data_IF_981469520310
#
_entry.id   IF_981469520310
#
_cell.length_a   1.000
_cell.length_b   1.000
_cell.length_c   1.000
_cell.angle_alpha   90.00
_cell.angle_beta   90.00
_cell.angle_gamma   90.00
#
_symmetry.space_group_name_H-M   'P 1'
#
loop_
_entity.id
_entity.type
_entity.pdbx_description
1 polymer ?
#
# COMPACT_ATOMS: atom_id res chain seq x y z
N UNK A 1 -15.07 11.89 -9.34
CA UNK A 1 -13.76 11.82 -9.93
C UNK A 1 -13.57 10.62 -10.63
N UNK A 2 -12.92 10.72 -11.72
CA UNK A 2 -12.37 9.60 -12.19
C UNK A 2 -11.47 9.25 -11.84
N UNK A 3 -11.30 7.81 -12.94
CA UNK A 3 -10.18 6.82 -12.17
C UNK A 3 -8.59 7.36 -11.91
N UNK A 4 -8.33 7.98 -12.57
CA UNK A 4 -7.20 8.25 -12.57
C UNK A 4 -6.86 9.72 -11.48
N UNK A 5 -7.78 10.18 -11.24
CA UNK A 5 -7.66 11.10 -10.21
C UNK A 5 -7.98 10.31 -8.80
N UNK A 6 -8.55 9.45 -8.30
CA UNK A 6 -8.53 8.43 -7.43
C UNK A 6 -7.52 7.98 -7.16
N UNK A 7 -6.71 7.35 -8.30
CA UNK A 7 -5.26 6.92 -8.13
C UNK A 7 -4.22 7.50 -7.10
N UNK A 8 -4.78 9.36 -8.31
CA UNK A 8 -3.67 10.36 -7.54
C UNK A 8 -3.82 10.48 -6.36
N UNK A 9 -4.78 10.33 -5.71
CA UNK A 9 -5.52 11.33 -4.62
C UNK A 9 -5.03 10.06 -3.37
N UNK A 10 -5.07 8.50 -3.68
CA UNK A 10 -4.85 7.59 -2.85
C UNK A 10 -2.97 7.68 -2.92
N UNK A 11 -2.68 7.82 -3.72
CA UNK A 11 -1.02 7.88 -3.76
C UNK A 11 -0.34 8.86 -3.00
N UNK A 12 -0.93 10.09 -2.92
CA UNK A 12 -0.70 11.30 -2.79
C UNK A 12 -0.86 11.19 -0.95
N UNK A 13 -2.38 10.75 -1.05
CA UNK A 13 -2.34 10.82 0.62
C UNK A 13 -1.32 9.69 1.61
N UNK A 14 -1.01 8.47 0.93
CA UNK A 14 -0.48 7.16 1.15
C UNK A 14 1.13 7.85 1.43
N UNK A 15 1.75 8.43 0.38
CA UNK A 15 2.99 9.57 0.34
C UNK A 15 3.41 10.24 1.69
N UNK A 16 2.13 11.32 1.91
CA UNK A 16 2.31 12.26 3.44
C UNK A 16 2.09 11.48 4.12
N UNK A 17 0.99 10.60 4.26
CA UNK A 17 0.36 9.84 5.84
C UNK A 17 1.58 8.68 6.15
N UNK A 18 1.47 8.22 5.73
CA UNK A 18 2.76 6.86 5.85
C UNK A 18 4.12 6.75 5.39
N UNK A 19 4.53 7.21 4.27
CA UNK A 19 5.66 6.80 3.29
C UNK A 19 7.01 8.15 3.29
N UNK A 20 6.09 9.48 3.94
CA UNK A 20 7.10 10.64 3.98
C UNK A 20 7.34 10.67 5.52
N UNK A 21 8.57 11.17 5.57
CA UNK A 21 9.40 11.28 6.97
C UNK A 21 10.58 10.91 7.41
N UNK A 22 11.50 11.27 8.32
CA UNK A 22 12.66 11.40 8.55
C UNK A 22 12.97 9.47 9.18
N UNK A 23 13.77 8.62 8.45
CA UNK A 23 14.13 7.15 8.57
C UNK A 23 12.68 6.86 7.92
N UNK A 24 11.85 6.98 6.74
CA UNK A 24 11.41 6.41 5.80
C UNK A 24 12.16 6.06 4.64
N UNK A 25 12.41 4.67 4.28
CA UNK A 25 13.02 4.14 3.30
C UNK A 25 11.79 2.96 2.33
N UNK A 26 11.70 3.87 1.29
CA UNK A 26 10.58 3.58 -0.02
C UNK A 26 10.63 3.77 -1.45
N UNK A 27 10.55 3.39 -2.31
CA UNK A 27 10.35 3.65 -3.33
C UNK A 27 9.27 3.39 -4.31
N UNK A 28 8.68 3.65 -5.14
CA UNK A 28 7.45 3.70 -6.33
C UNK A 28 7.77 2.79 -7.56
N UNK A 29 6.94 2.60 -7.75
CA UNK A 29 6.63 2.06 -9.26
C UNK A 29 8.00 0.47 -9.17
N UNK A 30 8.07 -0.61 -8.34
CA UNK A 30 9.32 -1.51 -8.18
C UNK A 30 8.81 -2.54 -9.37
N UNK A 31 9.42 -2.48 -10.35
CA UNK A 31 9.60 -3.50 -11.10
C UNK A 31 10.65 -5.34 -10.67
N UNK A 32 9.80 -6.10 -10.00
CA UNK A 32 10.40 -7.14 -9.72
C UNK A 32 10.45 -8.35 -11.24
N UNK A 33 11.27 -9.07 -11.61
CA UNK A 33 11.60 -9.81 -12.74
C UNK A 33 11.64 -8.63 -14.25
N UNK A 34 12.73 -7.95 -13.88
CA UNK A 34 12.88 -7.08 -14.80
C UNK A 34 13.73 -7.98 -16.02
N UNK A 35 13.38 -7.40 -17.17
CA UNK A 35 14.05 -8.20 -18.45
C UNK A 35 13.34 -9.74 -18.74
N UNK A 36 12.45 -10.28 -17.99
CA UNK A 36 11.86 -11.03 -18.30
C UNK A 36 10.13 -11.16 -18.83
N UNK A 37 9.73 -12.87 -18.87
CA UNK A 37 8.13 -12.36 -19.58
C UNK A 37 7.20 -12.43 -17.97
N UNK A 38 7.88 -12.21 -17.20
CA UNK A 38 6.69 -12.35 -15.69
C UNK A 38 7.27 -11.20 -15.06
N UNK A 39 7.19 -10.26 -15.32
CA UNK A 39 7.77 -8.71 -14.96
C UNK A 39 6.60 -8.04 -14.07
N UNK A 40 6.91 -7.66 -13.01
CA UNK A 40 5.78 -7.81 -11.89
C UNK A 40 6.65 -5.90 -11.43
N UNK A 41 4.74 -5.31 -11.32
CA UNK A 41 4.96 -4.03 -10.62
C UNK A 41 4.52 -3.75 -9.35
N UNK A 42 5.39 -3.62 -7.99
CA UNK A 42 4.42 -3.13 -7.20
C UNK A 42 4.29 -1.64 -6.97
N UNK A 43 3.45 -1.02 -6.49
CA UNK A 43 3.04 0.71 -6.92
C UNK A 43 4.07 1.37 -5.86
N UNK A 44 3.66 0.86 -4.24
CA UNK A 44 4.70 1.05 -3.45
C UNK A 44 5.98 0.04 -2.47
N UNK A 45 6.52 0.00 -2.32
CA UNK A 45 7.75 -0.31 -1.35
C UNK A 45 8.07 0.34 -0.05
N UNK A 46 8.00 -0.28 0.74
CA UNK A 46 9.08 0.16 2.36
C UNK A 46 9.54 -0.69 2.78
N UNK A 47 10.74 -0.11 2.76
CA UNK A 47 11.76 -1.06 4.07
C UNK A 47 11.58 -0.84 5.20
N UNK A 48 11.73 -1.27 6.44
CA UNK A 48 11.52 -1.01 7.82
C UNK A 48 12.28 -1.51 8.37
N UNK A 49 13.46 -0.94 9.01
CA UNK A 49 14.46 -1.74 9.51
C UNK A 49 14.14 -1.69 11.23
N UNK A 50 14.66 -2.83 12.14
CA UNK A 50 13.97 -3.00 13.33
C UNK A 50 14.50 -2.11 14.20
N UNK A 51 15.38 -0.87 14.06
CA UNK A 51 15.62 -0.14 14.96
C UNK A 51 16.60 1.16 13.95
N UNK A 52 17.67 0.84 14.89
CA UNK A 52 19.06 1.74 14.39
C UNK A 52 19.65 1.04 13.60
N UNK A 53 20.26 2.08 12.17
CA UNK A 53 21.00 1.23 10.93
C UNK A 53 22.07 0.93 11.49
N UNK A 54 22.11 -0.28 12.14
CA UNK A 54 22.87 -1.61 12.35
C UNK A 54 22.75 -2.44 11.56
N UNK A 55 24.20 -3.45 10.67
CA UNK A 55 23.92 -3.97 10.53
C UNK A 55 22.82 -5.40 10.55
N UNK A 56 22.98 -5.49 11.79
CA UNK A 56 22.07 -6.71 12.81
C UNK A 56 20.62 -6.18 12.49
N UNK A 57 20.18 -4.44 12.83
CA UNK A 57 18.82 -4.01 13.28
C UNK A 57 18.40 -3.84 11.08
N UNK A 58 19.29 -4.07 9.82
CA UNK A 58 19.34 -3.76 8.70
C UNK A 58 18.89 -5.04 8.32
N UNK A 59 19.35 -6.45 8.75
CA UNK A 59 19.07 -7.69 8.51
C UNK A 59 17.96 -8.20 9.19
N UNK A 60 17.39 -7.55 10.23
CA UNK A 60 16.13 -8.02 10.75
C UNK A 60 14.66 -7.34 10.03
N UNK A 61 15.21 -6.43 9.22
CA UNK A 61 14.24 -5.41 8.59
C UNK A 61 13.15 -6.11 7.83
N UNK A 62 12.26 -5.60 7.64
CA UNK A 62 10.77 -6.43 6.76
C UNK A 62 10.57 -5.08 5.71
N UNK A 63 10.03 -5.63 4.53
CA UNK A 63 9.49 -5.11 3.72
C UNK A 63 8.00 -5.19 3.67
N UNK A 64 7.46 -3.89 3.64
CA UNK A 64 5.91 -3.59 3.27
C UNK A 64 5.20 -3.19 1.63
N UNK A 65 4.69 -3.81 1.03
CA UNK A 65 3.97 -3.17 -0.17
C UNK A 65 2.46 -2.62 -0.04
N UNK A 66 2.16 -2.02 -0.59
CA UNK A 66 1.19 -1.25 -0.93
C UNK A 66 0.87 -1.00 -2.58
N UNK A 67 -0.27 -1.44 -2.62
CA UNK A 67 -0.88 -1.52 -3.87
C UNK A 67 -2.26 -0.98 -4.18
N UNK A 68 -2.42 0.04 -5.18
CA UNK A 68 -3.57 0.88 -5.60
C UNK A 68 -4.57 0.75 -5.80
N UNK A 69 -5.90 0.65 -5.21
CA UNK A 69 -7.00 -0.32 -6.15
C UNK A 69 -7.61 1.23 -5.91
N UNK A 70 -8.00 1.67 -7.53
CA UNK A 70 -9.08 2.33 -7.66
C UNK A 70 -10.60 2.86 -7.88
N UNK A 71 -11.02 1.43 -8.45
CA UNK A 71 -12.00 0.94 -8.83
C UNK A 71 -12.07 -0.57 -8.77
N UNK A 72 -13.34 -0.85 -8.90
CA UNK A 72 -13.67 -2.51 -8.76
C UNK A 72 -13.28 -3.01 -9.66
N UNK A 73 -12.86 -2.52 -11.25
CA UNK A 73 -12.16 -3.07 -12.35
C UNK A 73 -11.27 -3.73 -11.94
N UNK A 74 -10.33 -2.61 -11.62
CA UNK A 74 -9.05 -2.24 -10.99
C UNK A 74 -8.88 -3.39 -10.14
N UNK A 75 -9.22 -3.62 -8.95
CA UNK A 75 -9.51 -5.07 -7.98
C UNK A 75 -9.59 -6.03 -8.72
N UNK A 76 -10.39 -6.37 -9.78
CA UNK A 76 -10.70 -7.97 -10.52
C UNK A 76 -9.59 -8.15 -11.29
N UNK A 77 -8.98 -7.32 -12.14
CA UNK A 77 -8.41 -7.15 -12.69
C UNK A 77 -6.82 -8.29 -11.94
N UNK A 78 -6.65 -8.25 -10.74
CA UNK A 78 -5.87 -8.66 -9.85
C UNK A 78 -4.34 -7.90 -10.50
N UNK A 79 -4.39 -7.43 -11.56
CA UNK A 79 -2.83 -6.90 -11.77
C UNK A 79 -2.19 -6.20 -10.25
N UNK A 80 -1.02 -6.67 -9.81
CA UNK A 80 -0.40 -5.34 -9.16
C UNK A 80 -0.42 -6.69 -7.53
N UNK A 81 -1.13 -7.57 -7.20
CA UNK A 81 -1.75 -8.04 -6.34
C UNK A 81 -0.27 -9.47 -5.88
N UNK A 82 0.60 -8.68 -5.84
CA UNK A 82 2.24 -10.37 -5.90
C UNK A 82 2.48 -10.06 -4.86
N UNK A 83 1.98 -9.51 -3.37
CA UNK A 83 2.21 -9.92 -2.12
C UNK A 83 3.42 -10.64 -1.79
N UNK A 84 4.97 -9.83 -1.88
CA UNK A 84 6.07 -10.85 -2.27
C UNK A 84 6.42 -10.11 -0.90
N UNK A 85 6.32 -9.56 -0.04
CA UNK A 85 6.89 -8.31 0.98
C UNK A 85 6.06 -9.42 2.58
N UNK A 86 6.59 -9.49 3.66
CA UNK A 86 5.99 -9.63 5.02
C UNK A 86 4.72 -9.51 5.30
N UNK A 87 4.38 -7.86 5.12
CA UNK A 87 3.45 -7.42 4.75
C UNK A 87 2.90 -6.47 4.08
N UNK A 88 1.67 -6.79 3.09
CA UNK A 88 1.34 -6.44 2.23
C UNK A 88 -0.29 -5.73 2.06
N UNK A 89 -0.44 -4.10 1.52
CA UNK A 89 -1.72 -3.64 1.96
C UNK A 89 -2.14 -3.52 0.65
N UNK A 90 -3.56 -3.99 0.15
CA UNK A 90 -4.42 -2.79 -0.49
C UNK A 90 -4.61 -1.25 -0.21
N UNK A 91 -4.64 -0.50 -1.14
CA UNK A 91 -4.93 0.64 -0.62
C UNK A 91 -6.20 1.58 -1.54
N UNK A 92 -7.12 1.62 -1.12
CA UNK A 92 -8.72 1.69 -1.81
C UNK A 92 -9.73 2.62 -0.97
N UNK A 93 -10.37 3.05 -1.99
CA UNK A 93 -11.90 3.80 -1.73
C UNK A 93 -12.11 3.26 -0.57
N UNK A 94 -13.02 4.01 0.95
CA UNK A 94 -13.83 3.05 1.78
C UNK A 94 -15.30 2.28 0.87
N UNK A 95 -15.81 2.93 -0.11
CA UNK A 95 -16.77 2.37 -1.24
C UNK A 95 -16.60 1.47 -1.65
N UNK A 96 -15.39 0.95 -2.06
CA UNK A 96 -14.63 -0.54 -3.05
C UNK A 96 -14.31 -1.08 -2.13
N UNK A 97 -13.58 -0.62 -0.26
CA UNK A 97 -13.51 -1.69 0.70
C UNK A 97 -15.19 -2.32 1.08
N UNK A 98 -16.19 -1.60 1.05
CA UNK A 98 -17.20 -2.27 1.84
C UNK A 98 -17.91 -3.01 0.39
N UNK A 99 -17.28 -2.92 -0.69
CA UNK A 99 -17.93 -4.06 -1.52
C UNK A 99 -17.05 -5.16 -1.61
N UNK A 100 -15.46 -5.39 -1.70
CA UNK A 100 -14.71 -6.25 -1.79
C UNK A 100 -13.95 -7.29 -0.28
N UNK A 101 -14.76 -6.82 0.95
CA UNK A 101 -13.97 -6.86 1.93
C UNK A 101 -14.20 -8.32 2.46
N UNK A 102 -14.88 -8.98 1.75
CA UNK A 102 -15.48 -10.82 2.18
C UNK A 102 -14.51 -11.44 1.15
N UNK A 103 -13.75 -10.73 0.08
CA UNK A 103 -13.41 -11.30 -1.13
C UNK A 103 -11.59 -11.18 -0.71
N UNK A 104 -11.24 -10.19 0.51
CA UNK A 104 -9.93 -9.74 0.66
C UNK A 104 -9.23 -11.40 1.06
N UNK A 105 -8.13 -11.91 0.60
CA UNK A 105 -7.27 -12.73 1.17
C UNK A 105 -6.80 -12.14 2.57
N UNK A 106 -7.12 -13.23 3.39
CA UNK A 106 -6.73 -13.01 5.14
C UNK A 106 -5.76 -12.79 5.53
N UNK A 107 -4.60 -12.74 4.66
CA UNK A 107 -2.81 -12.00 5.20
C UNK A 107 -3.16 -10.52 4.63
N UNK A 108 -4.02 -10.16 3.84
CA UNK A 108 -3.65 -8.81 2.98
C UNK A 108 -4.47 -7.78 3.68
N UNK A 109 -3.99 -7.16 4.28
CA UNK A 109 -4.57 -5.22 5.07
C UNK A 109 -5.29 -4.70 3.98
N UNK A 110 -5.84 -3.71 4.66
CA UNK A 110 -6.51 -2.56 3.54
C UNK A 110 -6.04 -1.56 4.46
N UNK A 111 -5.95 0.17 3.73
CA UNK A 111 -5.53 0.95 4.23
C UNK A 111 -6.90 2.00 2.78
N UNK A 112 -7.67 2.69 3.93
CA UNK A 112 -8.41 3.58 3.42
C UNK A 112 -8.58 4.84 3.56
N UNK A 113 -8.64 6.09 2.95
CA UNK A 113 -8.88 7.71 3.92
C UNK A 113 -10.01 7.52 4.41
N UNK A 114 -9.73 8.49 5.43
CA UNK A 114 -10.98 8.47 6.09
C UNK A 114 -10.61 10.12 6.96
N UNK A 115 -11.84 10.43 6.78
CA UNK A 115 -12.19 11.56 7.19
C UNK A 115 -11.46 12.23 8.65
N UNK A 116 -10.53 13.31 8.82
CA UNK A 116 -10.25 13.63 10.74
C UNK A 116 -11.30 13.04 11.75
N UNK A 117 -11.94 13.68 11.33
CA UNK A 117 -13.51 13.85 12.19
C UNK A 117 -13.95 13.00 12.63
N UNK A 118 -14.06 11.49 11.78
CA UNK A 118 -14.90 10.80 11.48
C UNK A 118 -14.16 9.32 12.34
N UNK A 119 -14.61 8.26 12.34
CA UNK A 119 -13.77 7.18 13.05
C UNK A 119 -14.32 6.11 11.72
N UNK A 120 -13.88 5.30 11.74
CA UNK A 120 -13.11 3.95 10.86
C UNK A 120 -14.62 3.25 10.66
N UNK A 121 -15.62 2.93 11.49
CA UNK A 121 -16.55 2.19 11.48
C UNK A 121 -17.91 3.16 11.12
N UNK A 122 -17.98 4.33 11.12
CA UNK A 122 -19.13 5.35 11.15
C UNK A 122 -18.55 5.56 8.96
N UNK A 123 -17.39 5.92 8.64
CA UNK A 123 -16.99 5.94 7.58
C UNK A 123 -17.28 4.50 6.54
N UNK A 124 -17.11 3.08 7.27
CA UNK A 124 -17.64 1.99 6.94
C UNK A 124 -19.17 2.45 6.40
N UNK A 125 -20.04 2.58 7.51
CA UNK A 125 -21.27 2.40 7.19
C UNK A 125 -22.08 3.35 6.23
N UNK A 126 -21.29 4.57 5.93
CA UNK A 126 -21.32 5.94 5.22
C UNK A 126 -20.58 6.44 4.50
N UNK A 127 -19.84 5.53 3.64
CA UNK A 127 -18.84 6.44 2.79
C UNK A 127 -18.72 7.80 2.61
N UNK A 128 -17.63 8.46 2.77
CA UNK A 128 -17.52 10.24 2.17
C UNK A 128 -17.46 10.28 0.92
N UNK A 129 -17.44 10.88 -0.08
CA UNK A 129 -17.54 11.06 -1.76
C UNK A 129 -15.94 11.42 -1.75
N UNK A 130 -14.66 11.15 -2.27
CA UNK A 130 -13.70 11.67 -1.79
C UNK A 130 -13.43 13.01 -2.63
N UNK A 131 -14.55 13.45 -3.52
CA UNK A 131 -14.79 14.65 -3.74
C UNK A 131 -15.23 15.75 -3.51
N UNK A 132 -15.70 15.44 -1.92
CA UNK A 132 -15.98 16.47 -0.86
C UNK A 132 -14.69 17.55 -0.51
N UNK A 133 -15.59 18.93 -0.68
CA UNK A 133 -14.60 19.84 -0.23
C UNK A 133 -14.43 20.11 1.05
N UNK A 134 -13.43 20.73 1.24
CA UNK A 134 -13.03 20.87 2.70
C UNK A 134 -12.73 19.83 3.69
N UNK A 135 -13.09 18.50 3.72
CA UNK A 135 -12.51 17.27 3.98
C UNK A 135 -10.92 16.92 4.34
N UNK A 136 -10.59 17.33 5.83
CA UNK A 136 -9.60 16.28 5.86
C UNK A 136 -9.52 15.03 5.74
N UNK A 137 -8.37 14.79 4.84
CA UNK A 137 -7.87 13.01 5.12
C UNK A 137 -7.15 12.64 5.45
N UNK A 138 -7.12 11.19 6.28
CA UNK A 138 -6.19 10.39 6.89
C UNK A 138 -6.20 9.04 6.56
N UNK A 139 -4.73 8.43 6.38
CA UNK A 139 -4.77 7.47 5.38
C UNK A 139 -4.64 6.42 7.05
N UNK A 140 -6.00 5.61 6.98
CA UNK A 140 -6.24 4.54 8.19
C UNK A 140 -6.30 3.58 7.73
N UNK A 141 -5.70 2.53 8.43
CA UNK A 141 -5.44 0.72 8.43
C UNK A 141 -6.92 0.42 8.88
N UNK A 142 -7.72 -0.16 7.89
CA UNK A 142 -9.29 -0.67 8.11
C UNK A 142 -9.53 -2.09 8.22
N UNK A 143 -8.18 -2.44 7.88
CA UNK A 143 -8.15 -4.23 7.76
C UNK A 143 -6.62 -4.43 7.92
N UNK A 144 -6.08 -4.83 9.36
CA UNK A 144 -4.69 -5.44 10.12
C UNK A 144 -4.56 -6.45 8.88
N UNK A 145 -3.04 -6.06 8.07
CA UNK A 145 -2.44 -7.16 7.33
C UNK A 145 -2.16 -8.43 8.73
N UNK A 146 -1.85 -9.66 8.33
CA UNK A 146 -0.90 -10.53 8.93
C UNK A 146 0.34 -9.81 8.50
N UNK A 147 1.89 -10.71 9.23
CA UNK A 147 2.94 -10.06 9.23
C UNK A 147 3.72 -12.12 8.67
N UNK A 148 3.60 -12.13 7.03
CA UNK A 148 4.50 -13.41 6.72
C UNK A 148 5.72 -13.92 6.55
N UNK A 149 6.07 -14.33 5.72
CA UNK A 149 7.29 -14.27 4.70
C UNK A 149 7.87 -14.11 3.87
N UNK A 150 9.07 -13.32 3.44
CA UNK A 150 9.07 -12.55 2.08
C UNK A 150 9.09 -13.64 1.05
N UNK A 151 8.97 -13.87 -0.05
CA UNK A 151 8.94 -14.32 -1.26
C UNK A 151 10.39 -14.26 -2.02
N UNK A 152 11.29 -13.37 -1.15
CA UNK A 152 12.21 -12.97 -2.32
C UNK A 152 13.23 -12.57 -1.55
N UNK A 153 14.31 -12.41 -1.95
CA UNK A 153 15.95 -12.31 -1.14
C UNK A 153 15.71 -10.83 -0.64
N UNK A 154 16.21 -10.55 0.85
CA UNK A 154 16.27 -8.90 1.07
C UNK A 154 17.22 -8.15 -0.13
N UNK A 155 18.13 -8.67 -0.38
CA UNK A 155 19.11 -8.23 -1.57
C UNK A 155 18.28 -7.93 -2.90
N UNK A 156 17.27 -8.84 -3.41
CA UNK A 156 16.75 -8.84 -4.80
C UNK A 156 15.55 -7.06 -3.99
N UNK A 157 15.13 -7.20 -3.33
CA UNK A 157 14.18 -6.08 -2.60
C UNK A 157 14.85 -4.72 -2.76
N UNK A 158 15.59 -5.22 -2.28
CA UNK A 158 16.59 -3.82 -2.19
C UNK A 158 16.85 -3.02 -2.76
N UNK A 159 17.75 -3.95 -4.22
CA UNK A 159 18.14 -4.02 -5.12
C UNK A 159 16.87 -2.98 -6.50
N UNK A 160 16.13 -4.06 -6.25
CA UNK A 160 14.52 -3.71 -7.24
C UNK A 160 14.05 -1.88 -6.57
N UNK A 161 13.96 -1.94 -5.27
CA UNK A 161 13.62 -0.37 -4.83
C UNK A 161 14.83 0.74 -4.83
N UNK A 162 16.03 0.69 -5.25
CA UNK A 162 16.91 1.15 -5.23
C UNK A 162 16.94 1.38 -6.81
N UNK A 163 16.62 0.64 -7.95
CA UNK A 163 16.64 0.51 -9.05
C UNK A 163 15.36 1.58 -9.67
N UNK A 164 14.44 1.53 -8.85
CA UNK A 164 12.83 2.52 -9.10
C UNK A 164 13.12 3.74 -8.78
N UNK A 165 13.31 3.79 -7.27
CA UNK A 165 13.51 5.49 -6.87
C UNK A 165 12.32 5.95 -6.45
N UNK A 166 12.15 6.83 -5.92
CA UNK A 166 10.88 7.85 -5.37
C UNK A 166 10.18 8.54 -6.70
#
# INVERSE_FOLDING_TARGET
>A
MERKEITAFLSEHLISDKLSGVGKYWAREVCLDWGTKDVRRVDFMEFCPTGVLSVSEIEKGIFVSYEVKSCMADYKSGFGQNFVTEKNYLVMPMELYKKVVQDIEGSVGVICPVPEERDVKDEFHSPTALDTEGVKWRMRVVLPCLTGARKRSMVELLFCMLRAGK
#
